data_IF_912709130126
#
_entry.id   IF_912709130126
#
_cell.length_a   1.000
_cell.length_b   1.000
_cell.length_c   1.000
_cell.angle_alpha   90.00
_cell.angle_beta   90.00
_cell.angle_gamma   90.00
#
_symmetry.space_group_name_H-M   'P 1'
#
loop_
_entity.id
_entity.type
_entity.pdbx_description
1 polymer ?
#
# COMPACT_ATOMS: atom_id res chain seq x y z
N UNK A 1 -2.11 -1.21 15.96
CA UNK A 1 -2.21 -0.59 15.02
C UNK A 1 -2.86 -0.40 13.93
N UNK A 2 -3.44 0.87 13.48
CA UNK A 2 -4.28 0.57 12.24
C UNK A 2 -3.75 0.76 11.08
N UNK A 3 -4.07 -0.07 10.02
CA UNK A 3 -3.69 0.23 8.50
C UNK A 3 -4.65 1.24 7.69
N UNK A 4 -3.80 2.26 7.40
CA UNK A 4 -4.73 3.21 6.79
C UNK A 4 -4.67 3.10 5.05
N UNK A 5 -5.79 2.54 4.88
CA UNK A 5 -5.98 2.49 3.23
C UNK A 5 -6.69 3.75 2.66
N UNK A 6 -6.22 3.71 1.51
CA UNK A 6 -6.71 4.65 0.68
C UNK A 6 -7.50 3.97 -0.51
N UNK A 7 -8.79 4.37 -0.88
CA UNK A 7 -9.98 3.51 -2.31
C UNK A 7 -9.95 4.77 -2.72
N UNK A 8 -9.52 4.92 -3.96
CA UNK A 8 -9.94 5.77 -5.22
C UNK A 8 -10.38 5.29 -6.02
N UNK A 9 -11.94 5.76 -6.10
CA UNK A 9 -12.47 5.23 -7.70
C UNK A 9 -13.72 6.43 -7.86
N UNK A 10 -13.78 6.86 -8.83
CA UNK A 10 -15.08 7.74 -9.20
C UNK A 10 -16.57 7.19 -9.27
N UNK A 11 -16.42 5.88 -8.92
CA UNK A 11 -17.61 5.36 -8.87
C UNK A 11 -18.35 5.63 -7.47
N UNK A 12 -18.97 6.25 -6.61
CA UNK A 12 -19.33 6.23 -5.02
C UNK A 12 -19.80 4.93 -4.72
N UNK A 13 -20.48 3.77 -5.39
CA UNK A 13 -21.12 2.64 -5.19
C UNK A 13 -20.17 1.80 -5.30
N UNK A 14 -19.17 1.92 -5.94
CA UNK A 14 -17.87 0.77 -6.47
C UNK A 14 -16.83 1.19 -4.87
N UNK A 15 -16.67 2.46 -4.69
CA UNK A 15 -15.82 2.71 -3.77
C UNK A 15 -16.43 2.37 -2.45
N UNK A 16 -17.77 2.48 -1.90
CA UNK A 16 -18.11 2.18 -0.93
C UNK A 16 -18.69 0.61 -0.94
N UNK A 17 -18.67 -0.18 -1.73
CA UNK A 17 -19.00 -1.63 -2.39
C UNK A 17 -17.49 -2.17 -1.62
N UNK A 18 -16.17 -1.64 -2.21
CA UNK A 18 -15.09 -2.11 -1.62
C UNK A 18 -14.70 -1.98 -0.09
N UNK A 19 -15.17 -0.80 0.55
CA UNK A 19 -14.97 -0.49 1.88
C UNK A 19 -15.62 -1.68 2.82
N UNK A 20 -17.25 -1.71 1.96
CA UNK A 20 -17.70 -2.78 3.11
C UNK A 20 -16.68 -3.87 3.12
N UNK A 21 -16.55 -4.45 1.56
CA UNK A 21 -15.39 -5.73 2.07
C UNK A 21 -14.25 -5.77 2.88
N UNK A 22 -13.77 -4.93 2.37
CA UNK A 22 -12.81 -4.47 3.55
C UNK A 22 -12.85 -4.59 4.81
N UNK A 23 -14.24 -3.53 5.73
CA UNK A 23 -14.47 -3.44 7.15
C UNK A 23 -14.61 -4.93 7.45
N UNK A 24 -15.83 -5.78 6.78
CA UNK A 24 -15.60 -7.11 6.71
C UNK A 24 -14.56 -8.27 7.13
N UNK A 25 -13.52 -7.66 6.22
CA UNK A 25 -12.04 -8.52 6.25
C UNK A 25 -11.57 -8.26 7.78
N UNK A 26 -11.22 -6.82 7.85
CA UNK A 26 -10.62 -6.23 9.34
C UNK A 26 -11.37 -7.12 10.25
N UNK A 27 -12.64 -7.07 10.81
CA UNK A 27 -13.90 -7.84 11.36
C UNK A 27 -13.03 -8.89 11.79
N UNK A 28 -13.19 -9.69 10.48
CA UNK A 28 -12.86 -11.18 10.56
C UNK A 28 -11.67 -11.32 10.61
N UNK A 29 -10.13 -10.36 10.69
CA UNK A 29 -9.21 -11.05 10.66
C UNK A 29 -8.47 -10.11 12.30
N UNK A 30 -9.72 -9.58 12.63
CA UNK A 30 -9.04 -8.76 14.47
C UNK A 30 -8.06 -7.92 13.56
N UNK A 31 -8.07 -7.61 12.72
CA UNK A 31 -7.09 -6.27 12.21
C UNK A 31 -7.70 -5.14 12.25
N UNK A 32 -7.17 -3.95 12.18
CA UNK A 32 -7.31 -2.85 12.36
C UNK A 32 -7.22 -1.72 11.49
N UNK A 33 -8.31 -1.09 10.84
CA UNK A 33 -7.99 -0.30 9.63
C UNK A 33 -9.13 0.80 9.61
N UNK A 34 -7.96 1.91 8.93
CA UNK A 34 -8.20 3.41 9.19
C UNK A 34 -9.15 3.60 7.22
N UNK A 35 -10.02 3.15 6.60
CA UNK A 35 -10.15 3.39 5.45
C UNK A 35 -10.83 4.92 5.27
N UNK A 36 -10.44 5.56 3.87
CA UNK A 36 -10.63 6.69 3.22
C UNK A 36 -10.87 6.97 1.68
N UNK A 37 -12.13 6.92 1.64
CA UNK A 37 -12.88 6.61 0.17
C UNK A 37 -11.84 8.40 -0.60
N UNK A 38 -11.82 8.46 -2.00
CA UNK A 38 -10.91 9.41 -2.65
C UNK A 38 -12.07 9.53 -3.95
N UNK A 39 -12.46 10.30 -4.53
CA UNK A 39 -13.15 10.26 -5.98
C UNK A 39 -12.37 10.33 -6.70
N UNK A 40 -11.23 11.05 -7.45
CA UNK A 40 -10.56 10.73 -7.94
C UNK A 40 -9.01 11.03 -7.57
N UNK A 41 -7.98 10.53 -8.53
CA UNK A 41 -6.61 10.50 -8.35
C UNK A 41 -6.20 11.74 -7.79
N UNK A 42 -6.04 12.73 -8.33
CA UNK A 42 -6.29 14.29 -7.33
C UNK A 42 -6.41 14.56 -6.13
N UNK A 43 -7.25 14.13 -5.88
CA UNK A 43 -7.87 14.21 -4.34
C UNK A 43 -6.93 13.40 -3.70
N UNK A 44 -6.52 12.50 -3.78
CA UNK A 44 -5.49 11.48 -3.22
C UNK A 44 -4.51 12.25 -3.19
N UNK A 45 -3.85 12.71 -4.39
CA UNK A 45 -2.86 13.19 -4.48
C UNK A 45 -2.20 14.34 -3.24
N UNK A 46 -3.40 15.20 -3.38
CA UNK A 46 -3.30 16.04 -2.57
C UNK A 46 -3.45 16.34 -0.97
N UNK A 47 -3.86 15.25 -0.56
CA UNK A 47 -3.65 14.55 0.61
C UNK A 47 -2.21 13.26 0.74
N UNK A 48 -1.95 12.69 0.01
CA UNK A 48 -0.75 12.39 -0.19
C UNK A 48 0.44 13.42 -0.23
N UNK A 49 0.33 14.24 -0.82
CA UNK A 49 1.50 15.83 -0.10
C UNK A 49 1.66 16.12 0.82
N UNK A 50 0.56 16.39 1.31
CA UNK A 50 0.73 16.57 3.31
C UNK A 50 1.12 15.39 3.82
N UNK A 51 0.37 14.16 3.35
CA UNK A 51 0.97 13.22 4.71
C UNK A 51 1.18 11.72 3.50
N UNK A 52 2.01 11.00 3.80
CA UNK A 52 2.81 10.21 2.73
C UNK A 52 2.70 8.92 3.60
N UNK A 53 1.76 8.62 4.92
CA UNK A 53 1.93 7.58 5.92
C UNK A 53 0.45 6.65 5.21
N UNK A 54 0.29 5.73 4.05
CA UNK A 54 -0.18 5.36 4.02
C UNK A 54 0.39 4.00 3.55
N UNK A 55 -0.75 2.60 4.07
CA UNK A 55 -0.18 1.24 4.06
C UNK A 55 -0.82 0.68 2.68
N UNK A 56 -2.35 0.65 2.23
CA UNK A 56 -2.36 0.22 1.12
C UNK A 56 -2.92 0.92 0.27
N UNK A 57 -3.22 1.11 -0.75
CA UNK A 57 -4.28 1.58 -1.59
C UNK A 57 -4.68 0.53 -2.90
N UNK A 58 -6.01 0.77 -2.88
CA UNK A 58 -6.97 0.13 -3.67
C UNK A 58 -7.47 1.46 -4.27
N UNK A 59 -7.26 0.89 -5.62
CA UNK A 59 -7.19 2.37 -6.96
C UNK A 59 -7.98 1.45 -7.69
N UNK A 60 -9.19 1.94 -8.52
CA UNK A 60 -9.68 1.89 -9.89
C UNK A 60 -8.51 2.89 -11.00
N UNK A 61 -8.47 2.03 -12.11
CA UNK A 61 -7.72 2.66 -13.76
C UNK A 61 -8.58 4.19 -13.72
N UNK A 62 -10.17 3.38 -14.53
CA UNK A 62 -10.58 4.47 -15.42
C UNK A 62 -11.05 5.62 -13.97
N UNK A 63 -10.50 6.75 -14.23
CA UNK A 63 -11.04 7.46 -13.19
C UNK A 63 -10.82 8.92 -14.26
N UNK A 64 -11.55 9.97 -13.93
CA UNK A 64 -11.94 11.48 -14.87
C UNK A 64 -10.43 11.79 -14.59
N UNK A 65 -10.21 12.92 -15.65
CA UNK A 65 -8.33 13.16 -15.85
C UNK A 65 -7.26 12.50 -15.46
N UNK A 66 -6.62 12.08 -14.25
CA UNK A 66 -5.45 11.25 -14.15
C UNK A 66 -6.25 9.89 -13.48
N UNK A 67 -5.88 8.65 -14.31
CA UNK A 67 -6.02 7.57 -14.24
C UNK A 67 -5.16 7.05 -13.03
N UNK A 68 -5.69 5.68 -12.23
CA UNK A 68 -5.11 5.00 -11.36
C UNK A 68 -3.46 4.42 -11.96
N UNK A 69 -3.32 4.09 -12.99
CA UNK A 69 -1.72 3.70 -13.14
C UNK A 69 -1.06 4.88 -13.09
N UNK A 70 -1.29 6.23 -13.43
CA UNK A 70 -0.47 7.21 -13.70
C UNK A 70 -0.56 7.48 -11.97
N UNK A 71 -1.33 7.71 -11.38
CA UNK A 71 -1.20 8.01 -9.84
C UNK A 71 -0.73 6.77 -9.09
N UNK A 72 -0.29 5.91 -9.44
CA UNK A 72 0.25 4.77 -8.88
C UNK A 72 1.59 5.05 -8.98
N UNK A 73 2.02 5.21 -10.65
CA UNK A 73 3.56 5.22 -11.18
C UNK A 73 3.98 7.18 -10.38
N UNK A 74 2.97 8.10 -9.96
CA UNK A 74 3.50 9.10 -8.94
C UNK A 74 3.97 8.40 -7.52
N UNK A 75 3.39 7.81 -6.76
CA UNK A 75 3.05 7.34 -5.68
C UNK A 75 4.72 6.50 -5.68
N UNK A 76 4.56 5.55 -6.66
CA UNK A 76 5.94 4.47 -6.72
C UNK A 76 7.24 5.45 -6.64
N UNK A 77 7.39 6.57 -6.96
CA UNK A 77 8.67 7.19 -6.87
C UNK A 77 9.23 7.76 -6.15
N UNK A 78 8.84 8.12 -4.92
CA UNK A 78 8.86 8.45 -3.72
C UNK A 78 8.59 6.92 -2.53
N UNK A 79 7.55 6.34 -2.79
CA UNK A 79 7.26 4.95 -1.82
C UNK A 79 7.44 3.71 -2.34
N UNK A 80 8.01 2.98 -2.21
CA UNK A 80 8.05 1.67 -2.62
C UNK A 80 7.37 0.26 -1.41
N UNK A 81 7.20 0.88 -0.28
CA UNK A 81 6.90 0.11 0.96
C UNK A 81 5.03 0.37 0.76
N UNK A 82 4.32 1.11 0.26
CA UNK A 82 2.74 0.82 0.00
C UNK A 82 2.84 0.08 -0.92
N UNK A 83 1.70 -0.81 -0.31
CA UNK A 83 0.73 -1.74 -1.16
C UNK A 83 0.04 -1.56 -2.18
N UNK A 84 -0.12 -1.92 -3.46
CA UNK A 84 -0.96 -0.85 -4.86
C UNK A 84 -1.64 -2.11 -5.11
N UNK A 85 -2.87 -2.10 -5.12
CA UNK A 85 -4.37 -2.86 -5.60
C UNK A 85 -4.72 -2.11 -6.64
N UNK A 86 -4.81 -2.91 -7.76
CA UNK A 86 -6.00 -2.24 -8.75
C UNK A 86 -7.56 -2.94 -8.47
N UNK A 87 -8.44 -2.52 -8.62
CA UNK A 87 -9.69 -2.79 -8.30
C UNK A 87 -10.73 -2.27 -10.09
N UNK A 88 -10.54 -2.65 -10.66
CA UNK A 88 -11.31 -2.10 -12.33
C UNK A 88 -12.03 -2.88 -13.19
N UNK A 89 -12.96 -1.95 -13.86
CA UNK A 89 -13.64 -3.15 -14.93
C UNK A 89 -12.50 -2.97 -15.99
N UNK A 90 -11.50 -2.83 -16.50
CA UNK A 90 -10.43 -2.90 -17.53
C UNK A 90 -9.50 -4.07 -17.38
N UNK A 91 -9.81 -4.69 -17.95
CA UNK A 91 -8.34 -6.42 -18.13
C UNK A 91 -7.27 -5.70 -18.77
N UNK A 92 -7.27 -5.00 -19.40
CA UNK A 92 -6.64 -4.06 -20.45
C UNK A 92 -4.87 -3.58 -20.11
N UNK A 93 -4.72 -3.13 -18.58
CA UNK A 93 -3.88 -2.39 -17.86
C UNK A 93 -3.09 -3.61 -16.76
N UNK A 94 -3.27 -5.11 -17.30
CA UNK A 94 -2.06 -5.86 -16.19
C UNK A 94 -0.87 -5.45 -16.26
N UNK A 95 -0.19 -5.43 -17.47
CA UNK A 95 1.21 -5.15 -17.96
C UNK A 95 1.62 -3.76 -17.13
N UNK A 96 0.93 -2.49 -17.18
CA UNK A 96 1.11 -1.56 -16.40
C UNK A 96 1.29 -1.75 -14.42
N UNK A 97 0.60 -2.79 -14.14
CA UNK A 97 0.57 -3.11 -13.21
C UNK A 97 1.67 -3.37 -12.55
N UNK A 98 2.36 -4.01 -13.55
CA UNK A 98 3.71 -4.55 -13.29
C UNK A 98 5.06 -3.41 -12.92
N UNK A 99 4.68 -2.80 -13.95
CA UNK A 99 5.73 -1.59 -13.86
C UNK A 99 5.84 -0.69 -12.15
N UNK A 100 4.78 -0.79 -11.69
CA UNK A 100 4.62 -0.29 -10.59
C UNK A 100 4.69 -1.23 -9.20
N UNK A 101 5.13 -2.35 -9.63
CA UNK A 101 5.12 -3.49 -8.49
C UNK A 101 3.94 -3.74 -7.39
N UNK A 102 2.76 -3.29 -8.62
CA UNK A 102 1.33 -3.84 -7.71
C UNK A 102 0.97 -5.15 -6.75
N UNK A 103 0.48 -5.10 -6.09
CA UNK A 103 0.21 -6.31 -5.81
C UNK A 103 -0.93 -7.43 -6.05
N UNK A 104 -2.12 -6.66 -6.59
CA UNK A 104 -2.91 -7.82 -7.67
C UNK A 104 -3.24 -6.56 -8.29
N UNK A 105 -4.47 -7.33 -9.13
CA UNK A 105 -5.00 -6.87 -10.25
C UNK A 105 -6.66 -7.51 -10.03
N UNK A 106 -7.33 -6.74 -9.55
CA UNK A 106 -9.03 -7.14 -9.39
C UNK A 106 -9.67 -6.97 -10.44
N UNK A 107 -10.42 -8.24 -10.94
CA UNK A 107 -11.60 -7.22 -11.76
C UNK A 107 -12.78 -6.80 -11.42
N UNK A 108 -13.54 -6.08 -11.21
CA UNK A 108 -15.03 -5.65 -11.22
C UNK A 108 -16.21 -6.71 -11.97
N UNK A 109 -17.42 -7.32 -10.82
CA UNK A 109 -16.71 -6.59 -9.65
C UNK A 109 -16.45 -7.67 -8.94
N UNK A 110 -15.77 -7.24 -7.97
CA UNK A 110 -15.05 -7.88 -6.68
C UNK A 110 -15.31 -8.59 -5.81
N UNK A 111 -14.76 -9.85 -6.12
CA UNK A 111 -14.99 -10.58 -4.91
C UNK A 111 -14.86 -10.82 -3.54
N UNK A 112 -15.31 -11.08 -2.68
CA UNK A 112 -14.93 -11.17 -1.26
C UNK A 112 -13.81 -11.95 -1.06
N UNK A 113 -13.95 -13.00 -1.35
CA UNK A 113 -12.82 -13.85 -1.16
C UNK A 113 -11.77 -13.38 -1.75
N UNK A 114 -11.30 -12.80 -2.84
CA UNK A 114 -10.06 -12.60 -3.49
C UNK A 114 -9.66 -11.25 -3.24
N UNK A 115 -10.28 -10.29 -2.77
CA UNK A 115 -9.74 -9.17 -1.78
C UNK A 115 -9.44 -9.65 -0.51
N UNK A 116 -10.15 -10.23 0.24
CA UNK A 116 -9.55 -11.08 1.68
C UNK A 116 -8.15 -11.64 1.10
N UNK A 117 -8.07 -12.73 0.20
CA UNK A 117 -6.62 -13.25 -0.10
C UNK A 117 -5.40 -11.80 -0.46
N UNK A 118 -5.71 -10.89 -1.32
CA UNK A 118 -5.05 -10.03 -1.60
C UNK A 118 -5.02 -9.11 0.17
N UNK A 119 -5.76 -8.85 0.65
CA UNK A 119 -5.22 -7.83 2.25
C UNK A 119 -4.87 -8.85 2.69
N UNK A 120 -4.76 -10.49 2.96
CA UNK A 120 -3.83 -11.55 4.32
C UNK A 120 -2.36 -10.74 3.12
N UNK A 121 -2.38 -10.90 2.22
CA UNK A 121 -0.71 -10.69 1.49
C UNK A 121 -0.18 -9.39 1.85
N UNK A 122 -1.29 -8.40 1.70
CA UNK A 122 -0.81 -6.90 2.11
C UNK A 122 0.05 -7.10 2.81
N UNK A 123 -1.48 -7.01 4.38
CA UNK A 123 -0.70 -6.77 5.62
C UNK A 123 0.28 -8.14 5.80
N UNK A 124 0.54 -9.07 5.46
CA UNK A 124 2.03 -9.93 5.27
C UNK A 124 2.92 -9.20 5.13
N UNK A 125 3.12 -8.87 3.57
CA UNK A 125 4.39 -7.92 3.14
C UNK A 125 4.77 -6.78 4.24
N UNK A 126 3.32 -5.95 4.46
CA UNK A 126 3.72 -4.37 5.61
C UNK A 126 4.67 -5.16 6.94
N UNK A 127 4.11 -6.56 7.30
CA UNK A 127 4.97 -7.04 8.54
C UNK A 127 6.20 -7.41 8.48
N UNK A 128 6.49 -7.94 7.27
CA UNK A 128 7.80 -8.40 7.04
C UNK A 128 8.71 -7.00 6.62
N UNK A 129 8.08 -6.09 6.31
CA UNK A 129 8.89 -4.93 6.28
C UNK A 129 9.33 -3.77 8.08
N UNK A 130 8.37 -3.99 8.35
CA UNK A 130 8.94 -3.40 10.27
C UNK A 130 9.95 -4.01 10.48
N UNK A 131 10.06 -5.44 9.94
CA UNK A 131 10.96 -6.27 10.95
C UNK A 131 12.39 -5.75 10.46
N UNK A 132 12.49 -5.10 9.74
CA UNK A 132 13.60 -4.16 9.16
C UNK A 132 14.22 -2.86 9.59
N UNK A 133 15.49 -2.82 10.46
CA UNK A 133 16.10 -1.85 11.00
C UNK A 133 16.47 -0.89 10.02
N UNK A 134 16.06 0.09 9.54
CA UNK A 134 16.77 1.10 8.73
C UNK A 134 18.02 1.71 9.15
N UNK A 135 19.11 2.13 9.02
CA UNK A 135 20.38 2.31 9.29
C UNK A 135 20.77 3.72 7.97
N UNK A 136 21.03 4.34 9.03
CA UNK A 136 21.40 5.78 7.22
C UNK A 136 22.64 5.88 8.06
N UNK A 137 23.78 6.13 7.04
CA UNK A 137 25.07 6.19 7.03
C UNK A 137 25.33 7.35 5.72
N UNK A 138 25.44 8.24 6.16
CA UNK A 138 26.48 9.18 5.06
C UNK A 138 25.26 10.05 3.94
N UNK A 139 24.23 10.06 4.52
CA UNK A 139 23.28 10.44 3.53
C UNK A 139 22.19 9.26 2.64
N UNK A 140 23.19 7.65 2.61
CA UNK A 140 22.11 6.68 2.35
C UNK A 140 21.63 6.24 3.28
N UNK A 141 20.38 5.20 3.21
CA UNK A 141 19.82 4.66 3.85
C UNK A 141 19.40 3.01 3.68
N UNK A 142 20.10 1.79 4.64
CA UNK A 142 19.94 0.58 4.03
C UNK A 142 19.29 0.25 5.29
N UNK A 143 18.28 -1.10 4.90
CA UNK A 143 17.43 -1.48 5.55
C UNK A 143 17.92 -2.81 5.92
N UNK A 144 17.72 -3.13 7.17
CA UNK A 144 18.58 -4.84 6.97
C UNK A 144 17.49 -5.68 7.76
N UNK A 145 16.87 -6.76 7.89
CA UNK A 145 16.18 -7.31 8.14
C UNK A 145 16.15 -8.00 9.64
N UNK A 146 15.54 -7.86 10.77
CA UNK A 146 16.15 -8.37 12.04
C UNK A 146 16.39 -9.30 12.04
N UNK A 147 15.65 -10.66 11.41
CA UNK A 147 16.72 -11.43 11.60
C UNK A 147 17.51 -12.21 11.43
N UNK A 148 18.67 -11.10 10.78
CA UNK A 148 19.68 -11.15 10.11
C UNK A 148 20.78 -10.61 10.98
N UNK A 149 20.21 -9.78 11.66
CA UNK A 149 21.08 -8.89 12.96
C UNK A 149 21.30 -9.84 14.06
N UNK A 150 22.74 -9.59 14.43
CA UNK A 150 23.40 -10.77 15.94
C UNK A 150 23.56 -9.77 16.57
N UNK A 151 23.99 -8.83 16.78
CA UNK A 151 23.71 -7.89 18.16
C UNK A 151 24.14 -6.09 17.44
N UNK A 152 23.85 -5.54 18.46
CA UNK A 152 23.66 -3.96 18.06
C UNK A 152 24.27 -3.44 19.49
N UNK A 153 25.65 -2.76 18.87
CA UNK A 153 26.46 -2.37 20.16
C UNK A 153 26.84 -0.70 19.95
N UNK A 154 26.16 0.63 20.71
CA UNK A 154 26.29 1.72 20.92
C UNK A 154 27.95 1.82 21.83
N UNK A 155 28.34 2.99 20.83
CA UNK A 155 30.09 3.23 21.01
C UNK A 155 29.86 4.82 20.64
N UNK A 156 29.94 5.64 21.60
CA UNK A 156 29.89 7.29 21.56
C UNK A 156 29.30 7.67 21.22
N UNK A 157 29.74 7.62 19.63
CA UNK A 157 29.18 8.13 18.80
C UNK A 157 28.76 7.60 17.47
N UNK A 158 28.78 6.64 17.30
CA UNK A 158 28.14 5.50 16.68
C UNK A 158 27.61 4.27 17.03
N UNK A 159 26.35 3.75 16.12
CA UNK A 159 26.10 2.20 16.49
C UNK A 159 26.89 1.49 15.61
N UNK A 160 26.85 0.09 16.01
CA UNK A 160 27.52 -0.76 15.27
C UNK A 160 26.59 -1.96 15.25
N UNK A 161 26.46 -2.37 14.32
CA UNK A 161 25.15 -3.34 13.92
C UNK A 161 26.03 -4.45 13.12
N UNK A 162 26.04 -6.28 14.06
CA UNK A 162 26.23 -6.95 12.84
C UNK A 162 24.96 -7.57 12.48
N UNK A 163 25.93 -8.36 11.48
CA UNK A 163 24.82 -9.30 10.52
C UNK A 163 25.12 -10.57 10.53
#
# INVERSE_FOLDING_TARGET
>A
MAYRVAICDDSKIDAEYVKQILCRWAKDRGADVCPKVFPSAESFLWKYEEDQLWDILLLDIEMKKMDGVTLAKRIRKGNEAVQIVFITGFPDFMAEGYEVSALHYLIKPVKSEKLFAVLDKAVSNLAKKEKRLAISFDRETEYVPLDKITYIEAQKQYVVVRT
#
